data_IF_434270221270
#
_entry.id   IF_434270221270
#
_cell.length_a   1.000
_cell.length_b   1.000
_cell.length_c   1.000
_cell.angle_alpha   90.00
_cell.angle_beta   90.00
_cell.angle_gamma   90.00
#
_symmetry.space_group_name_H-M   'P 1'
#
loop_
_entity.id
_entity.type
_entity.pdbx_description
1 polymer ?
#
# COMPACT_ATOMS: atom_id res chain seq x y z
N UNK A 1 6.65 -41.22 -39.72
CA UNK A 1 7.89 -39.62 -39.10
C UNK A 1 7.35 -39.09 -38.80
N UNK A 2 6.66 -38.59 -37.68
CA UNK A 2 6.13 -36.84 -37.21
C UNK A 2 6.99 -35.45 -37.70
N UNK A 3 6.36 -34.68 -38.52
CA UNK A 3 6.76 -33.93 -38.91
C UNK A 3 7.96 -33.33 -38.11
N UNK A 4 8.97 -33.02 -38.97
CA UNK A 4 10.42 -32.48 -38.23
C UNK A 4 9.85 -30.66 -38.07
N UNK A 5 8.93 -30.05 -38.81
CA UNK A 5 8.53 -28.57 -39.04
C UNK A 5 7.59 -28.24 -37.33
N UNK A 6 6.91 -29.71 -37.34
CA UNK A 6 5.49 -29.80 -36.08
C UNK A 6 6.76 -29.17 -34.34
N UNK A 7 7.68 -30.30 -34.80
CA UNK A 7 8.61 -30.87 -33.62
C UNK A 7 9.75 -29.14 -33.46
N UNK A 8 9.81 -28.61 -34.71
CA UNK A 8 10.59 -26.97 -34.23
C UNK A 8 9.70 -26.08 -34.33
N UNK A 9 8.66 -25.83 -34.70
CA UNK A 9 7.86 -24.83 -34.21
C UNK A 9 7.26 -24.83 -32.71
N UNK A 10 6.92 -26.18 -31.98
CA UNK A 10 7.04 -26.29 -30.82
C UNK A 10 8.23 -26.09 -29.73
N UNK A 11 9.16 -26.37 -30.34
CA UNK A 11 10.46 -25.68 -29.34
C UNK A 11 10.94 -24.91 -29.95
N UNK A 12 10.56 -23.64 -30.78
CA UNK A 12 10.40 -22.36 -30.90
C UNK A 12 9.20 -21.55 -29.82
N UNK A 13 8.07 -22.18 -29.89
CA UNK A 13 7.56 -21.58 -29.08
C UNK A 13 7.46 -21.42 -27.20
N UNK A 14 7.74 -22.88 -26.89
CA UNK A 14 8.58 -23.46 -26.09
C UNK A 14 9.71 -22.46 -25.51
N UNK A 15 10.74 -22.22 -26.32
CA UNK A 15 12.06 -21.64 -26.46
C UNK A 15 11.22 -19.93 -25.92
N UNK A 16 10.55 -20.01 -26.94
CA UNK A 16 10.05 -17.89 -26.66
C UNK A 16 9.26 -17.82 -25.59
N UNK A 17 8.67 -18.94 -24.57
CA UNK A 17 7.70 -18.60 -23.23
C UNK A 17 8.58 -18.95 -22.08
N UNK A 18 9.86 -19.80 -22.38
CA UNK A 18 10.95 -19.96 -21.39
C UNK A 18 11.66 -18.52 -21.12
N UNK A 19 11.95 -17.92 -22.39
CA UNK A 19 12.41 -16.47 -22.08
C UNK A 19 11.79 -15.70 -21.93
N UNK A 20 10.56 -15.32 -22.20
CA UNK A 20 9.56 -14.96 -21.47
C UNK A 20 9.55 -14.75 -20.07
N UNK A 21 9.04 -16.09 -19.69
CA UNK A 21 8.69 -16.31 -18.18
C UNK A 21 10.59 -16.08 -17.12
N UNK A 22 11.42 -16.32 -18.05
CA UNK A 22 13.36 -16.04 -17.43
C UNK A 22 13.37 -14.59 -17.30
N UNK A 23 12.54 -13.50 -18.62
CA UNK A 23 12.51 -12.26 -18.43
C UNK A 23 11.51 -11.73 -17.61
N UNK A 24 10.86 -12.33 -17.08
CA UNK A 24 9.81 -11.96 -16.52
C UNK A 24 10.14 -11.95 -14.43
N UNK A 25 11.46 -13.05 -14.58
CA UNK A 25 11.72 -13.28 -12.76
C UNK A 25 12.57 -11.91 -12.73
N UNK A 26 12.26 -10.59 -11.78
CA UNK A 26 12.44 -9.31 -11.47
C UNK A 26 14.03 -9.14 -11.37
N UNK A 27 14.91 -10.33 -10.68
CA UNK A 27 16.21 -10.20 -10.68
C UNK A 27 16.83 -10.28 -12.48
N UNK A 28 16.17 -11.30 -13.24
CA UNK A 28 16.51 -11.23 -14.43
C UNK A 28 16.67 -10.26 -15.25
N UNK A 29 15.52 -9.43 -15.47
CA UNK A 29 14.69 -8.48 -16.01
C UNK A 29 15.78 -7.25 -15.63
N UNK A 30 16.22 -7.05 -14.36
CA UNK A 30 17.20 -5.77 -13.89
C UNK A 30 18.16 -6.33 -14.33
N UNK A 31 19.23 -7.11 -14.31
CA UNK A 31 20.49 -7.70 -14.91
C UNK A 31 20.37 -7.52 -16.26
N UNK A 32 19.27 -7.82 -17.14
CA UNK A 32 19.33 -7.95 -18.78
C UNK A 32 19.41 -5.94 -18.78
N UNK A 33 18.37 -5.78 -17.71
CA UNK A 33 18.55 -3.92 -18.39
C UNK A 33 20.21 -3.39 -17.85
N UNK A 34 20.65 -3.79 -17.48
CA UNK A 34 21.68 -3.29 -17.23
C UNK A 34 22.94 -3.67 -18.39
N UNK A 35 22.77 -4.93 -18.39
CA UNK A 35 23.74 -5.27 -19.86
C UNK A 35 23.43 -4.42 -21.41
N UNK A 36 21.80 -4.36 -21.38
CA UNK A 36 21.20 -3.30 -22.58
C UNK A 36 21.83 -1.94 -22.98
N UNK A 37 21.78 -1.63 -21.20
CA UNK A 37 22.59 -0.22 -20.80
C UNK A 37 24.25 -0.41 -21.46
N UNK A 38 24.81 -1.16 -21.17
CA UNK A 38 26.06 -1.18 -21.36
C UNK A 38 26.24 -1.66 -22.60
N UNK A 39 25.40 -1.73 -23.48
CA UNK A 39 25.69 -2.48 -25.06
C UNK A 39 25.22 -0.78 -25.97
N UNK A 40 24.15 -0.11 -25.14
CA UNK A 40 23.91 0.75 -25.67
C UNK A 40 24.97 2.19 -25.46
N UNK A 41 25.50 2.01 -24.31
CA UNK A 41 26.71 3.16 -23.40
C UNK A 41 27.74 2.80 -24.96
N UNK A 42 27.63 1.49 -25.35
CA UNK A 42 29.16 1.22 -26.39
C UNK A 42 28.64 1.62 -27.51
N UNK A 43 27.16 1.31 -28.16
CA UNK A 43 27.27 1.65 -29.23
C UNK A 43 26.79 3.29 -29.61
N UNK A 44 26.62 4.46 -28.55
CA UNK A 44 26.25 5.57 -28.70
C UNK A 44 27.38 6.27 -28.42
N UNK A 45 28.71 5.84 -27.68
CA UNK A 45 29.96 6.37 -27.35
C UNK A 45 29.64 7.73 -26.08
N UNK A 46 28.56 6.99 -25.43
CA UNK A 46 28.80 7.26 -24.59
C UNK A 46 28.45 6.83 -23.15
N UNK A 47 30.01 7.08 -22.24
CA UNK A 47 30.29 6.26 -21.75
C UNK A 47 30.22 6.26 -19.85
N UNK A 48 29.44 7.83 -20.18
CA UNK A 48 28.45 7.73 -18.51
C UNK A 48 27.45 7.33 -18.14
N UNK A 49 26.92 6.28 -19.54
CA UNK A 49 25.60 5.24 -18.94
C UNK A 49 26.58 3.85 -18.02
N UNK A 50 28.18 3.99 -18.21
CA UNK A 50 28.48 3.10 -17.08
C UNK A 50 28.29 3.19 -15.99
N UNK A 51 28.10 4.34 -15.50
CA UNK A 51 27.66 4.40 -14.29
C UNK A 51 26.61 3.46 -13.46
N UNK A 52 25.64 3.21 -14.48
CA UNK A 52 24.40 2.82 -13.97
C UNK A 52 24.77 1.38 -13.52
N UNK A 53 25.42 0.58 -14.30
CA UNK A 53 25.95 -0.38 -13.23
C UNK A 53 26.18 -0.52 -12.06
N UNK A 54 27.02 0.63 -11.37
CA UNK A 54 27.10 0.66 -10.19
C UNK A 54 25.62 0.56 -8.90
N UNK A 55 24.56 0.70 -9.66
CA UNK A 55 23.13 0.25 -8.91
C UNK A 55 22.91 -0.42 -8.37
N UNK A 56 23.02 -1.52 -9.44
CA UNK A 56 23.09 -3.41 -9.07
C UNK A 56 23.86 -3.33 -7.19
N UNK A 57 24.87 -2.86 -7.36
CA UNK A 57 24.88 -2.41 -5.48
C UNK A 57 24.17 -2.63 -4.64
N UNK A 58 22.89 -1.77 -4.71
CA UNK A 58 21.90 -1.88 -4.28
C UNK A 58 21.07 -3.10 -4.29
N UNK A 59 20.71 -3.59 -4.82
CA UNK A 59 20.20 -5.01 -5.13
C UNK A 59 21.15 -6.05 -4.37
N UNK A 60 22.75 -6.33 -4.69
CA UNK A 60 23.36 -7.15 -4.19
C UNK A 60 23.59 -7.60 -2.76
N UNK A 61 23.23 -6.38 -1.89
CA UNK A 61 23.51 -6.30 -0.26
C UNK A 61 21.61 -6.72 0.16
N UNK A 62 21.30 -7.72 0.91
CA UNK A 62 20.43 -7.94 1.45
C UNK A 62 19.73 -6.82 2.17
N UNK A 63 20.66 -6.00 3.04
CA UNK A 63 20.13 -4.90 3.60
C UNK A 63 19.79 -3.45 2.85
N UNK A 64 20.76 -3.35 1.96
CA UNK A 64 20.51 -2.53 1.29
C UNK A 64 19.06 -2.90 0.34
N UNK A 65 18.61 -4.04 -0.14
CA UNK A 65 17.55 -4.35 -0.86
C UNK A 65 16.68 -3.92 0.21
N UNK A 66 16.82 -4.63 1.42
CA UNK A 66 15.52 -4.74 2.47
C UNK A 66 15.71 -2.91 2.43
N UNK A 67 15.83 -2.16 2.50
CA UNK A 67 15.97 0.06 2.79
C UNK A 67 15.14 0.00 1.27
N UNK A 68 16.16 -0.38 0.10
CA UNK A 68 15.25 -0.20 -1.27
C UNK A 68 13.53 -0.36 -1.26
N UNK A 69 13.44 -1.59 -0.78
CA UNK A 69 11.95 -1.92 -0.73
C UNK A 69 11.16 -1.58 0.32
N UNK A 70 11.56 -0.54 1.40
CA UNK A 70 11.23 -0.02 2.34
C UNK A 70 10.37 1.08 1.47
N UNK A 71 11.38 2.10 1.11
CA UNK A 71 10.91 3.17 0.14
C UNK A 71 9.73 2.97 -1.37
N UNK A 72 10.42 1.66 -1.82
CA UNK A 72 9.54 1.36 -2.72
C UNK A 72 7.89 1.12 -2.68
N UNK A 73 7.42 0.11 -1.20
CA UNK A 73 6.72 0.01 -0.81
C UNK A 73 5.20 0.70 -0.96
N UNK A 74 5.62 2.07 -0.09
CA UNK A 74 4.09 2.72 0.03
C UNK A 74 4.25 3.62 -1.83
N UNK A 75 5.33 3.52 -2.98
CA UNK A 75 5.26 4.31 -3.57
C UNK A 75 3.94 5.27 -4.45
N UNK A 76 2.73 4.01 -4.52
CA UNK A 76 1.90 4.22 -5.03
C UNK A 76 0.75 5.17 -4.46
N UNK A 77 1.08 5.27 -2.55
CA UNK A 77 0.83 6.34 -1.50
C UNK A 77 1.46 7.68 -2.07
N UNK A 78 2.53 7.31 -2.37
CA UNK A 78 3.62 8.62 -2.06
C UNK A 78 3.56 9.32 -3.70
N UNK A 79 2.86 8.71 -4.66
CA UNK A 79 2.45 9.32 -6.13
C UNK A 79 1.39 9.95 -6.03
N UNK A 80 0.15 9.55 -5.04
CA UNK A 80 -0.98 10.09 -4.67
C UNK A 80 -1.01 11.67 -4.23
N UNK A 81 0.23 11.49 -2.95
CA UNK A 81 0.31 12.87 -1.93
C UNK A 81 1.34 13.53 -2.96
N UNK A 82 1.81 13.03 -4.04
CA UNK A 82 3.17 14.12 -4.94
C UNK A 82 1.89 14.67 -5.99
N UNK A 83 0.62 13.61 -6.53
CA UNK A 83 -0.35 14.39 -7.22
C UNK A 83 -1.11 16.01 -6.43
N UNK A 84 -1.62 15.06 -4.89
CA UNK A 84 -2.12 16.30 -4.08
C UNK A 84 -1.42 17.29 -3.79
N UNK A 85 0.07 17.32 -3.60
CA UNK A 85 1.06 18.31 -3.70
C UNK A 85 0.69 19.14 -4.85
N UNK A 86 0.80 18.63 -5.98
CA UNK A 86 0.97 19.03 -7.39
C UNK A 86 -0.37 19.94 -7.36
N UNK A 87 -1.39 20.01 -6.99
CA UNK A 87 -2.65 20.09 -6.92
C UNK A 87 -2.81 21.60 -5.95
N UNK A 88 -2.38 21.47 -5.15
CA UNK A 88 -3.06 22.81 -3.85
C UNK A 88 -1.77 23.38 -4.54
N UNK A 89 -0.06 23.16 -4.44
CA UNK A 89 0.60 24.46 -5.57
C UNK A 89 -0.22 25.01 -6.72
N UNK A 90 -0.68 24.06 -7.86
CA UNK A 90 -1.72 24.73 -8.19
C UNK A 90 -2.67 26.24 -8.36
N UNK A 91 -3.43 25.82 -6.97
CA UNK A 91 -4.40 26.14 -6.52
C UNK A 91 -3.69 27.67 -5.80
N UNK A 92 -2.69 27.08 -4.82
CA UNK A 92 -1.97 28.71 -4.24
C UNK A 92 -1.80 29.50 -5.54
N UNK A 93 -0.90 28.67 -6.55
CA UNK A 93 -0.43 29.55 -8.07
C UNK A 93 -1.39 30.42 -8.61
N UNK A 94 -2.56 29.83 -8.63
CA UNK A 94 -3.67 30.68 -9.35
C UNK A 94 -4.33 31.83 -8.43
N UNK A 95 -4.36 31.29 -7.15
CA UNK A 95 -4.66 32.48 -6.22
C UNK A 95 -3.70 33.98 -6.28
N UNK A 96 -2.32 33.52 -6.02
CA UNK A 96 -1.32 34.23 -6.46
C UNK A 96 -1.59 34.92 -7.47
N UNK A 97 -1.52 34.32 -8.78
CA UNK A 97 -1.58 35.21 -10.02
C UNK A 97 -2.26 36.35 -9.68
N UNK A 98 -3.86 35.71 -9.67
CA UNK A 98 -5.37 36.72 -9.32
C UNK A 98 -4.64 38.12 -8.31
N UNK A 99 -4.35 37.67 -7.14
CA UNK A 99 -4.07 38.87 -6.24
C UNK A 99 -3.27 39.41 -5.92
N UNK A 100 -1.76 38.99 -5.85
CA UNK A 100 -0.33 39.37 -5.83
C UNK A 100 0.22 38.70 -6.92
N UNK A 101 -0.11 39.24 -7.91
CA UNK A 101 0.89 39.20 -9.06
C UNK A 101 1.90 40.04 -9.04
N UNK A 102 1.93 41.22 -8.54
CA UNK A 102 3.09 42.22 -8.33
C UNK A 102 4.25 41.46 -7.82
N UNK A 103 3.71 41.06 -6.54
CA UNK A 103 4.60 40.69 -5.58
C UNK A 103 5.61 39.56 -5.76
N UNK A 104 5.23 38.66 -6.87
CA UNK A 104 6.03 37.23 -7.06
C UNK A 104 6.84 38.00 -8.39
N UNK A 105 7.02 39.40 -8.58
CA UNK A 105 8.13 39.72 -9.35
C UNK A 105 8.02 39.03 -10.89
N UNK A 106 9.47 38.53 -11.25
CA UNK A 106 9.49 37.88 -12.71
C UNK A 106 9.06 36.09 -12.48
N UNK A 107 8.64 35.53 -11.36
CA UNK A 107 8.18 34.15 -11.10
C UNK A 107 7.06 34.10 -12.20
N UNK A 108 6.45 34.74 -11.72
CA UNK A 108 4.83 34.74 -12.17
C UNK A 108 4.41 35.74 -13.51
N UNK A 109 4.91 36.48 -14.57
CA UNK A 109 4.39 36.97 -15.22
C UNK A 109 4.10 36.45 -16.22
N UNK A 110 4.20 35.31 -16.85
CA UNK A 110 3.46 34.63 -18.12
C UNK A 110 2.17 34.26 -17.55
N UNK A 111 1.93 32.91 -17.55
CA UNK A 111 0.91 32.04 -17.07
C UNK A 111 1.32 31.18 -15.67
N UNK A 112 -0.41 30.87 -15.12
CA UNK A 112 -0.74 30.01 -14.23
C UNK A 112 0.44 28.67 -13.74
N UNK A 113 0.46 28.59 -14.90
CA UNK A 113 1.34 26.89 -15.58
C UNK A 113 2.94 27.28 -14.83
N UNK A 114 3.48 28.42 -15.17
CA UNK A 114 4.96 28.95 -15.00
C UNK A 114 4.95 29.07 -13.86
N UNK A 115 3.63 29.80 -13.21
CA UNK A 115 3.97 30.16 -12.11
C UNK A 115 3.53 28.93 -10.94
N UNK A 116 3.04 27.80 -11.43
CA UNK A 116 3.06 26.65 -10.38
C UNK A 116 4.18 25.85 -10.13
N UNK A 117 4.91 25.67 -12.05
CA UNK A 117 6.34 25.60 -11.88
C UNK A 117 7.51 26.18 -11.29
N UNK A 118 7.65 27.44 -11.07
CA UNK A 118 8.49 28.10 -10.47
C UNK A 118 8.18 27.92 -8.84
N UNK A 119 6.75 27.98 -8.19
CA UNK A 119 7.01 27.70 -6.61
C UNK A 119 6.92 26.66 -6.56
N UNK A 120 6.55 25.09 -7.14
CA UNK A 120 7.17 23.84 -6.86
C UNK A 120 8.88 23.48 -7.53
N UNK A 121 9.41 24.51 -8.12
CA UNK A 121 11.26 24.16 -7.80
C UNK A 121 11.57 24.83 -7.11
N UNK A 122 11.02 26.12 -6.74
CA UNK A 122 11.76 26.85 -5.28
C UNK A 122 11.42 26.04 -4.09
N UNK A 123 10.09 25.85 -3.97
CA UNK A 123 9.57 24.98 -2.78
C UNK A 123 10.68 24.14 -2.64
N UNK A 124 10.99 23.01 -3.67
CA UNK A 124 12.02 21.97 -3.30
C UNK A 124 13.17 22.52 -3.10
N UNK A 125 13.46 23.66 -3.45
CA UNK A 125 15.00 24.14 -3.12
C UNK A 125 15.20 24.60 -2.18
N UNK A 126 14.17 25.50 -1.96
CA UNK A 126 14.27 26.60 -0.67
C UNK A 126 13.65 26.00 0.37
N UNK A 127 12.95 24.32 0.53
CA UNK A 127 12.48 23.86 1.42
C UNK A 127 10.94 24.59 1.88
N UNK A 128 10.34 24.73 2.70
CA UNK A 128 8.91 25.37 3.50
C UNK A 128 9.32 26.46 3.25
N UNK A 129 10.52 27.17 3.35
CA UNK A 129 9.99 28.99 2.73
C UNK A 129 10.60 29.37 1.53
N UNK A 130 10.07 28.28 0.38
CA UNK A 130 10.53 29.06 -0.89
C UNK A 130 9.49 29.57 -1.84
N UNK A 131 8.17 29.70 -1.06
CA UNK A 131 6.79 30.22 -1.04
C UNK A 131 7.79 32.23 -0.88
N UNK A 132 7.64 32.38 0.55
CA UNK A 132 8.01 33.46 0.90
C UNK A 132 9.05 33.90 -0.12
N UNK A 133 10.06 33.48 -0.37
CA UNK A 133 11.19 33.43 -1.09
C UNK A 133 11.07 34.54 -2.17
N UNK A 134 9.77 34.08 -3.19
CA UNK A 134 9.96 34.88 -4.42
C UNK A 134 8.92 36.07 -4.03
N UNK A 135 8.17 36.34 -3.19
CA UNK A 135 7.14 37.26 -3.03
C UNK A 135 8.19 38.17 -2.07
N UNK A 136 7.69 39.27 -2.50
CA UNK A 136 8.17 40.66 -1.65
C UNK A 136 7.74 41.22 0.08
N UNK A 137 8.43 41.36 0.59
CA UNK A 137 8.00 41.51 1.77
C UNK A 137 7.45 43.05 2.08
N UNK A 138 5.88 42.29 2.76
CA UNK A 138 4.81 43.62 2.88
C UNK A 138 5.32 44.35 4.10
N UNK A 139 5.51 45.18 4.41
CA UNK A 139 5.19 45.73 5.79
C UNK A 139 3.90 45.98 6.79
N UNK A 140 3.79 45.98 8.07
CA UNK A 140 2.57 46.11 8.66
C UNK A 140 2.19 47.51 7.94
N UNK A 141 0.98 47.75 7.58
CA UNK A 141 0.30 49.27 7.66
C UNK A 141 -0.27 49.08 5.78
N UNK A 142 0.06 48.62 5.56
CA UNK A 142 -0.63 48.07 3.88
C UNK A 142 -2.00 47.67 4.26
N UNK A 143 -3.03 47.70 3.29
CA UNK A 143 -4.47 47.67 2.96
C UNK A 143 -4.13 46.12 2.81
N UNK A 144 -3.35 45.19 2.10
CA UNK A 144 -3.30 44.14 1.42
C UNK A 144 -2.64 43.17 2.80
N UNK A 145 -1.71 43.94 3.79
CA UNK A 145 -0.75 43.05 4.32
C UNK A 145 -1.66 41.85 5.52
N UNK A 146 -2.83 41.98 5.69
CA UNK A 146 -3.76 41.08 6.52
C UNK A 146 -3.55 39.66 5.47
N UNK A 147 -4.45 40.04 4.28
CA UNK A 147 -4.45 38.87 3.71
C UNK A 147 -3.45 38.10 3.24
N UNK A 148 -2.17 39.22 2.78
CA UNK A 148 -0.98 38.26 2.55
C UNK A 148 -0.12 37.78 3.96
N UNK A 149 -0.20 37.99 4.57
CA UNK A 149 -0.10 37.27 5.93
C UNK A 149 -0.71 35.90 5.92
N UNK A 150 -2.13 35.72 5.63
CA UNK A 150 -2.90 34.39 6.21
C UNK A 150 -2.76 33.94 4.76
N UNK A 151 -2.07 34.49 3.71
CA UNK A 151 -1.51 33.74 2.36
C UNK A 151 -0.72 32.38 2.80
N UNK A 152 0.46 33.43 3.18
CA UNK A 152 1.81 32.91 3.74
C UNK A 152 1.86 31.89 4.52
N UNK A 153 1.27 32.40 5.96
CA UNK A 153 0.92 31.39 7.00
C UNK A 153 0.10 29.81 6.41
N UNK A 154 -0.75 30.39 5.58
CA UNK A 154 -1.66 29.11 5.14
C UNK A 154 -1.17 28.13 4.26
N UNK A 155 0.04 28.37 3.71
CA UNK A 155 1.25 27.76 2.84
C UNK A 155 1.96 26.72 3.07
N UNK A 156 2.48 27.99 4.37
CA UNK A 156 3.55 27.02 5.62
C UNK A 156 3.00 26.25 6.25
N UNK A 157 1.50 26.06 6.34
CA UNK A 157 0.90 25.39 7.24
C UNK A 157 0.71 23.75 6.61
N UNK A 158 -0.04 24.27 5.45
CA UNK A 158 -0.44 23.14 4.41
C UNK A 158 0.55 22.42 3.47
N UNK A 159 1.38 23.33 2.61
CA UNK A 159 2.58 22.82 2.34
C UNK A 159 3.67 21.65 3.13
N UNK A 160 4.25 22.91 4.24
CA UNK A 160 5.13 22.85 4.79
C UNK A 160 5.12 21.41 5.82
N UNK A 161 4.19 22.11 6.50
CA UNK A 161 3.72 21.21 8.24
C UNK A 161 3.24 20.03 7.22
N UNK A 162 1.82 20.01 6.97
CA UNK A 162 1.36 18.83 6.26
C UNK A 162 1.72 18.02 5.77
N UNK A 163 2.01 18.44 4.43
CA UNK A 163 2.26 17.34 3.21
C UNK A 163 3.61 17.07 3.16
N UNK A 164 4.75 17.52 3.47
CA UNK A 164 5.88 17.18 3.60
C UNK A 164 6.31 16.12 5.01
N UNK A 165 5.86 16.74 5.85
CA UNK A 165 5.42 15.39 6.91
C UNK A 165 4.85 14.86 6.49
N UNK A 166 3.73 14.43 5.77
CA UNK A 166 2.81 13.32 5.37
C UNK A 166 3.90 12.48 4.74
N UNK A 167 4.81 12.78 3.75
CA UNK A 167 5.77 12.19 2.64
C UNK A 167 6.49 11.25 3.83
N UNK A 168 7.50 12.08 4.48
CA UNK A 168 8.21 11.84 5.28
C UNK A 168 7.25 10.55 6.29
N UNK A 169 6.38 10.52 6.94
CA UNK A 169 4.94 9.83 8.01
C UNK A 169 4.95 8.60 7.01
N UNK A 170 4.43 8.62 5.80
CA UNK A 170 4.33 7.38 4.68
C UNK A 170 5.55 6.32 4.59
N UNK A 171 6.93 6.54 4.70
CA UNK A 171 8.09 6.04 4.10
C UNK A 171 8.59 5.63 5.81
N UNK A 172 8.30 6.30 7.13
CA UNK A 172 8.43 5.85 8.70
C UNK A 172 7.73 4.54 8.63
N UNK A 173 6.56 4.73 8.01
CA UNK A 173 5.49 3.98 8.03
C UNK A 173 5.85 2.49 7.64
N UNK A 174 6.59 2.51 6.21
CA UNK A 174 6.72 1.22 5.44
C UNK A 174 7.92 0.75 6.25
N UNK A 175 8.76 1.64 6.60
CA UNK A 175 10.11 0.58 7.52
C UNK A 175 9.37 0.21 8.78
N UNK A 176 8.76 0.70 9.99
CA UNK A 176 7.92 0.04 10.82
C UNK A 176 7.14 -0.78 9.84
N UNK A 177 6.22 -1.32 9.36
CA UNK A 177 5.82 -2.10 8.68
C UNK A 177 7.08 -3.43 8.42
N UNK A 178 8.12 -3.45 7.52
CA UNK A 178 8.93 -4.10 7.57
C UNK A 178 9.45 -4.74 8.55
N UNK A 179 10.00 -4.39 9.53
CA UNK A 179 10.39 -4.20 10.80
C UNK A 179 9.39 -5.31 11.92
N UNK A 180 7.98 -4.72 11.27
CA UNK A 180 7.17 -5.75 12.65
C UNK A 180 6.82 -7.36 11.28
N UNK A 181 7.04 -7.35 10.23
CA UNK A 181 7.08 -8.41 9.22
C UNK A 181 8.53 -9.23 9.84
N UNK A 182 9.49 -8.46 10.08
CA UNK A 182 10.62 -9.56 10.04
C UNK A 182 10.42 -10.08 11.91
N UNK A 183 10.20 -9.09 12.74
CA UNK A 183 9.70 -9.64 13.88
C UNK A 183 8.67 -10.22 14.18
N UNK A 184 7.53 -10.32 13.59
CA UNK A 184 6.84 -11.46 13.23
C UNK A 184 7.17 -13.11 12.81
N UNK A 185 7.93 -13.04 11.64
CA UNK A 185 8.88 -14.33 11.17
C UNK A 185 9.43 -14.76 12.36
N UNK A 186 10.21 -14.24 13.03
CA UNK A 186 11.26 -14.55 13.77
C UNK A 186 10.85 -15.01 15.06
N UNK A 187 9.58 -14.77 14.98
CA UNK A 187 8.64 -14.77 16.67
C UNK A 187 8.14 -16.49 15.81
N UNK A 188 7.57 -16.75 15.07
CA UNK A 188 7.02 -17.68 14.61
C UNK A 188 8.58 -18.78 14.24
N UNK A 189 9.09 -18.08 14.12
CA UNK A 189 10.24 -19.31 13.80
C UNK A 189 10.45 -19.72 15.45
N UNK A 190 10.44 -18.62 16.36
CA UNK A 190 11.06 -18.98 18.16
C UNK A 190 10.17 -19.58 18.97
N UNK A 191 8.86 -19.59 17.98
CA UNK A 191 7.75 -19.76 19.46
C UNK A 191 6.71 -21.45 18.71
N UNK A 192 6.87 -21.68 17.31
CA UNK A 192 5.91 -22.42 17.14
C UNK A 192 7.08 -23.44 15.96
N UNK A 193 6.43 -24.78 15.74
CA UNK A 193 7.43 -25.84 14.86
C UNK A 193 7.47 -25.72 13.46
N UNK A 194 8.23 -25.89 12.53
CA UNK A 194 8.29 -25.45 11.13
C UNK A 194 6.77 -26.23 10.38
N UNK A 195 7.17 -27.21 10.61
CA UNK A 195 6.32 -28.52 10.14
C UNK A 195 5.11 -28.21 10.46
N UNK A 196 4.40 -28.69 11.72
CA UNK A 196 3.21 -29.06 12.46
C UNK A 196 2.80 -27.79 13.12
N UNK A 197 3.52 -26.97 13.09
CA UNK A 197 2.82 -25.34 13.31
C UNK A 197 2.28 -25.60 15.21
N UNK A 198 3.23 -26.79 16.11
CA UNK A 198 3.26 -26.70 17.21
C UNK A 198 3.59 -25.78 18.09
N UNK A 199 2.96 -24.98 19.23
CA UNK A 199 3.52 -24.07 20.52
C UNK A 199 4.37 -24.94 20.68
N UNK A 200 5.57 -24.05 21.07
CA UNK A 200 7.17 -24.61 21.78
C UNK A 200 6.98 -25.24 23.19
N UNK A 201 6.03 -24.31 23.82
CA UNK A 201 5.42 -24.64 24.89
C UNK A 201 4.91 -26.24 25.35
N UNK A 202 4.08 -26.68 24.32
CA UNK A 202 3.65 -27.77 24.14
C UNK A 202 4.48 -28.89 23.69
N UNK A 203 5.45 -28.36 22.99
CA UNK A 203 6.64 -29.74 22.81
C UNK A 203 7.53 -29.56 24.23
N UNK A 204 7.93 -28.57 24.45
CA UNK A 204 8.95 -28.50 25.74
C UNK A 204 8.65 -29.18 26.79
N UNK A 205 7.01 -28.73 27.21
CA UNK A 205 6.62 -29.84 28.35
C UNK A 205 6.47 -31.24 28.06
N UNK A 206 6.19 -31.76 26.98
CA UNK A 206 6.30 -33.17 26.51
C UNK A 206 7.84 -33.69 26.84
N UNK A 207 8.48 -33.00 25.96
CA UNK A 207 10.28 -33.23 25.80
C UNK A 207 10.75 -33.53 27.72
N UNK A 208 10.20 -32.44 28.98
CA UNK A 208 10.59 -32.63 30.16
C UNK A 208 9.81 -34.14 30.64
N UNK A 209 8.47 -34.20 30.19
CA UNK A 209 8.22 -35.31 31.16
C UNK A 209 9.14 -36.93 30.28
N UNK A 210 9.40 -36.66 29.16
CA UNK A 210 10.68 -37.71 28.44
C UNK A 210 11.72 -37.80 28.86
N UNK A 211 12.49 -36.32 29.58
CA UNK A 211 13.64 -36.44 30.17
C UNK A 211 14.42 -36.15 29.28
N UNK A 212 14.19 -35.53 28.18
CA UNK A 212 14.86 -35.13 26.91
C UNK A 212 15.46 -33.04 27.31
N UNK A 213 16.52 -33.40 27.43
CA UNK A 213 16.89 -31.55 27.49
C UNK A 213 16.94 -30.98 26.00
N UNK A 214 16.15 -29.79 25.89
CA UNK A 214 16.29 -28.98 24.92
C UNK A 214 15.63 -29.60 23.82
N UNK A 215 14.09 -29.66 24.65
CA UNK A 215 13.07 -30.55 23.59
C UNK A 215 12.49 -29.74 21.94
N UNK A 216 12.26 -28.65 21.98
CA UNK A 216 11.95 -27.91 21.09
C UNK A 216 13.01 -28.63 19.69
N UNK A 217 14.31 -28.27 20.12
CA UNK A 217 15.91 -28.21 18.84
C UNK A 217 15.73 -29.57 18.31
N UNK A 218 15.14 -30.81 19.89
CA UNK A 218 15.18 -32.05 19.19
C UNK A 218 14.27 -32.67 18.86
N UNK A 219 12.96 -32.12 18.55
CA UNK A 219 11.98 -32.33 18.09
C UNK A 219 11.93 -31.91 16.19
N UNK A 220 12.77 -30.47 16.28
CA UNK A 220 12.66 -29.78 15.13
C UNK A 220 14.01 -30.48 14.25
N UNK A 221 15.34 -31.04 14.93
CA UNK A 221 16.18 -31.48 14.11
C UNK A 221 15.91 -32.88 13.95
N UNK A 222 15.41 -33.88 15.17
CA UNK A 222 15.71 -35.72 15.27
C UNK A 222 13.97 -35.83 14.78
N UNK A 223 12.74 -35.09 14.52
CA UNK A 223 11.65 -36.10 14.47
C UNK A 223 10.64 -35.02 13.31
N UNK A 224 11.29 -33.97 12.89
CA UNK A 224 10.36 -32.85 12.47
C UNK A 224 11.80 -31.71 11.22
N UNK A 225 12.31 -32.94 10.62
CA UNK A 225 13.60 -31.93 10.27
C UNK A 225 13.39 -31.81 8.93
N UNK A 226 13.45 -30.71 8.64
CA UNK A 226 12.69 -30.07 7.21
C UNK A 226 13.49 -30.25 6.14
N UNK A 227 14.35 -30.85 6.52
CA UNK A 227 15.14 -31.06 5.04
C UNK A 227 14.96 -32.57 4.58
N UNK A 228 14.47 -33.71 6.02
CA UNK A 228 14.23 -34.88 5.47
C UNK A 228 12.38 -34.77 5.06
N UNK A 229 11.98 -33.84 4.85
CA UNK A 229 10.73 -33.62 4.44
C UNK A 229 11.12 -33.10 2.62
N UNK A 230 11.89 -32.46 2.71
CA UNK A 230 12.34 -31.75 1.51
C UNK A 230 13.14 -33.07 0.39
N UNK A 231 13.47 -34.00 1.33
CA UNK A 231 14.47 -35.37 0.50
C UNK A 231 13.05 -36.25 0.50
N UNK A 232 12.49 -36.36 1.31
CA UNK A 232 11.18 -37.50 0.85
C UNK A 232 9.88 -36.77 0.01
N UNK A 233 9.97 -35.52 -0.60
CA UNK A 233 9.21 -34.82 -1.84
C UNK A 233 10.11 -35.04 -2.92
N UNK A 234 11.39 -35.03 -2.71
CA UNK A 234 11.89 -35.07 -4.03
C UNK A 234 12.16 -37.16 -4.79
N UNK A 235 12.15 -37.71 -3.21
CA UNK A 235 12.45 -39.09 -3.48
C UNK A 235 10.98 -39.71 -4.64
N UNK A 236 9.73 -38.99 -3.63
CA UNK A 236 8.29 -39.45 -4.30
C UNK A 236 8.16 -38.58 -5.29
N UNK A 237 8.89 -38.19 -6.17
CA UNK A 237 8.97 -37.24 -7.33
C UNK A 237 9.57 -37.81 -8.11
N UNK A 238 10.58 -38.34 -8.02
CA UNK A 238 11.69 -39.35 -9.05
C UNK A 238 11.36 -40.59 -9.35
N UNK A 239 10.91 -41.19 -7.81
CA UNK A 239 10.47 -42.82 -7.96
C UNK A 239 9.26 -43.05 -8.67
N UNK A 240 9.21 -43.91 -9.63
CA UNK A 240 8.41 -44.87 -10.51
C UNK A 240 7.03 -45.01 -9.60
N UNK A 241 5.86 -44.37 -9.88
CA UNK A 241 4.76 -44.98 -9.34
C UNK A 241 4.39 -46.49 -8.88
N UNK A 242 5.07 -47.46 -9.74
CA UNK A 242 5.03 -49.15 -9.29
C UNK A 242 6.14 -49.22 -8.13
N UNK A 243 7.28 -48.61 -7.89
CA UNK A 243 8.13 -48.52 -7.14
C UNK A 243 7.70 -48.00 -5.85
N UNK A 244 6.49 -47.24 -5.69
CA UNK A 244 6.64 -46.69 -4.38
C UNK A 244 5.64 -47.57 -3.55
N UNK A 245 5.88 -47.68 -2.47
CA UNK A 245 5.23 -48.47 -1.47
C UNK A 245 3.50 -47.81 -1.27
N UNK A 246 2.63 -48.62 -0.60
CA UNK A 246 1.41 -48.33 -0.37
C UNK A 246 1.21 -46.45 0.24
N UNK A 247 1.89 -46.52 1.47
CA UNK A 247 1.79 -45.37 1.72
C UNK A 247 2.44 -44.16 1.16
N UNK A 248 3.52 -44.61 0.56
CA UNK A 248 4.25 -43.57 -0.73
C UNK A 248 3.14 -43.19 -1.91
N UNK A 249 2.68 -44.35 -2.36
CA UNK A 249 2.19 -44.20 -3.34
C UNK A 249 0.58 -43.02 -3.22
N UNK A 250 -0.66 -43.32 -1.80
CA UNK A 250 -1.05 -42.74 -0.99
C UNK A 250 -1.02 -41.15 -1.09
N UNK A 251 0.40 -40.58 -0.60
CA UNK A 251 1.22 -39.29 -0.35
C UNK A 251 1.35 -38.49 -1.89
N UNK A 252 1.48 -39.31 -2.72
CA UNK A 252 2.74 -38.82 -4.39
C UNK A 252 0.56 -38.57 -5.03
N UNK A 253 0.12 -39.61 -4.83
CA UNK A 253 -1.44 -38.97 -5.09
C UNK A 253 -2.34 -37.99 -4.98
N UNK A 254 -1.64 -37.60 -3.08
CA UNK A 254 -2.53 -35.93 -2.78
C UNK A 254 -1.12 -35.15 -3.63
N UNK A 255 -0.38 -35.27 -4.05
CA UNK A 255 0.57 -33.87 -3.90
C UNK A 255 0.52 -33.92 -5.62
N UNK A 256 0.27 -35.03 -6.49
CA UNK A 256 -0.33 -34.49 -7.33
C UNK A 256 -1.62 -34.45 -7.70
N UNK A 257 -2.39 -34.15 -7.12
CA UNK A 257 -4.22 -33.42 -6.46
C UNK A 257 -3.85 -32.33 -5.90
N UNK A 258 -2.60 -31.43 -5.09
CA UNK A 258 -2.30 -30.17 -4.48
C UNK A 258 -3.06 -30.38 -3.10
N UNK A 259 -3.44 -31.40 -2.71
CA UNK A 259 -3.73 -31.97 -1.14
C UNK A 259 -2.51 -32.02 -0.52
N UNK A 260 -2.25 -30.88 0.74
CA UNK A 260 -1.37 -31.39 1.87
C UNK A 260 -1.89 -31.71 2.75
N UNK A 261 -3.23 -32.54 3.21
CA UNK A 261 -3.24 -33.38 4.28
C UNK A 261 -2.41 -34.23 4.67
N UNK A 262 -1.76 -34.92 3.98
CA UNK A 262 -0.50 -35.60 4.56
C UNK A 262 0.56 -34.68 6.15
N UNK A 263 0.80 -33.42 5.61
CA UNK A 263 1.47 -32.89 6.04
C UNK A 263 0.80 -32.83 7.96
N UNK A 264 1.75 -33.08 8.80
CA UNK A 264 0.97 -33.53 10.35
C UNK A 264 0.89 -32.14 10.94
N UNK A 265 -0.01 -31.40 10.11
CA UNK A 265 -0.31 -29.64 10.76
C UNK A 265 -1.04 -30.30 12.37
N UNK A 266 -0.71 -29.49 13.21
CA UNK A 266 -1.46 -29.33 14.47
C UNK A 266 -1.33 -30.93 15.65
N UNK A 267 -0.44 -31.96 14.75
CA UNK A 267 -0.01 -33.28 15.57
C UNK A 267 1.46 -33.67 15.18
N UNK A 268 1.70 -34.46 15.80
CA UNK A 268 2.80 -35.33 15.84
C UNK A 268 3.01 -36.36 16.45
N UNK A 269 3.58 -37.33 16.64
CA UNK A 269 3.85 -39.04 17.08
C UNK A 269 4.28 -38.25 18.09
N UNK A 270 5.24 -37.65 18.35
CA UNK A 270 5.91 -36.99 20.02
C UNK A 270 5.35 -36.69 20.38
N UNK A 271 3.88 -35.70 20.31
CA UNK A 271 2.80 -35.46 21.44
C UNK A 271 1.76 -36.59 21.69
N UNK A 272 1.51 -37.32 20.67
CA UNK A 272 0.45 -38.16 20.60
C UNK A 272 0.59 -39.35 21.84
N UNK A 273 2.10 -39.57 22.31
CA UNK A 273 2.39 -40.85 22.85
C UNK A 273 2.46 -40.30 24.80
N UNK A 274 1.77 -39.15 25.01
CA UNK A 274 1.77 -38.52 25.68
C UNK A 274 0.19 -38.50 26.44
N UNK A 275 -0.25 -38.60 27.91
CA UNK A 275 -1.42 -38.80 27.91
C UNK A 275 -1.92 -37.21 27.70
N UNK A 276 -0.99 -36.02 27.60
CA UNK A 276 -1.16 -34.91 27.03
C UNK A 276 -1.23 -34.91 25.71
N UNK A 277 -1.54 -35.45 24.95
CA UNK A 277 -1.75 -35.15 23.75
C UNK A 277 -3.34 -34.48 23.76
N UNK A 278 -3.32 -33.29 22.96
CA UNK A 278 -4.07 -32.30 23.16
C UNK A 278 -5.70 -33.07 22.79
N UNK A 279 -6.70 -33.34 23.39
CA UNK A 279 -7.65 -33.99 23.39
C UNK A 279 -8.51 -33.57 22.33
N UNK A 280 -9.10 -34.31 21.77
CA UNK A 280 -10.01 -33.59 19.95
C UNK A 280 -11.18 -32.54 20.70
N UNK A 281 -11.52 -33.15 21.91
CA UNK A 281 -12.03 -32.15 23.02
C UNK A 281 -11.43 -30.35 23.15
N UNK A 282 -10.22 -30.86 23.62
CA UNK A 282 -9.99 -29.37 24.00
C UNK A 282 -9.50 -28.64 22.93
N UNK A 283 -9.65 -29.25 21.55
CA UNK A 283 -9.15 -28.34 20.16
C UNK A 283 -10.80 -27.77 20.13
N UNK A 284 -12.18 -28.42 20.11
CA UNK A 284 -12.96 -28.22 20.48
C UNK A 284 -13.80 -27.09 20.51
N UNK A 285 -12.92 -27.45 22.30
CA UNK A 285 -13.04 -26.26 23.30
C UNK A 285 -12.56 -24.74 23.09
N UNK A 286 -11.20 -24.78 22.46
CA UNK A 286 -10.70 -23.12 22.25
C UNK A 286 -11.47 -22.94 20.66
N UNK A 287 -11.53 -23.66 20.11
CA UNK A 287 -12.57 -23.27 18.98
C UNK A 287 -14.35 -22.68 19.31
N UNK A 288 -14.48 -23.25 20.37
CA UNK A 288 -16.31 -22.62 20.25
C UNK A 288 -15.80 -21.75 21.73
N UNK A 289 -14.96 -21.59 22.17
CA UNK A 289 -14.58 -20.38 23.18
C UNK A 289 -14.33 -19.17 22.48
N UNK A 290 -13.29 -19.33 21.08
CA UNK A 290 -13.21 -18.22 20.35
C UNK A 290 -14.14 -17.73 19.56
N UNK A 291 -15.46 -18.84 19.08
CA UNK A 291 -16.14 -18.37 18.35
C UNK A 291 -17.55 -17.68 19.33
N UNK A 292 -17.38 -18.12 20.33
CA UNK A 292 -18.42 -17.58 21.60
C UNK A 292 -17.97 -16.21 21.82
N UNK A 293 -16.22 -15.85 21.54
CA UNK A 293 -15.82 -14.09 21.79
C UNK A 293 -16.46 -13.63 20.69
N UNK A 294 -15.85 -13.84 19.45
CA UNK A 294 -16.24 -13.11 18.56
C UNK A 294 -17.82 -13.43 18.25
N UNK A 295 -18.57 -13.71 18.53
CA UNK A 295 -20.31 -13.79 18.52
C UNK A 295 -20.16 -12.76 19.15
N UNK A 296 -20.12 -12.89 20.71
CA UNK A 296 -20.18 -12.11 21.68
C UNK A 296 -20.09 -10.47 21.14
N UNK A 297 -18.76 -10.31 20.73
CA UNK A 297 -17.72 -8.71 20.08
C UNK A 297 -19.08 -8.31 18.78
N UNK A 298 -19.42 -9.70 17.93
CA UNK A 298 -20.25 -8.92 16.65
C UNK A 298 -21.90 -8.48 17.53
N UNK A 299 -22.07 -9.03 18.69
CA UNK A 299 -23.35 -8.64 19.18
C UNK A 299 -23.34 -7.48 20.16
N UNK A 300 -22.01 -7.18 20.63
CA UNK A 300 -21.64 -5.91 21.28
C UNK A 300 -21.85 -4.77 20.29
N UNK A 301 -21.04 -5.06 19.29
CA UNK A 301 -20.60 -3.99 18.13
C UNK A 301 -22.22 -3.97 17.38
N UNK A 302 -23.25 -4.95 17.17
CA UNK A 302 -24.32 -4.91 16.44
C UNK A 302 -24.98 -3.42 16.72
N UNK A 303 -25.04 -3.29 18.29
CA UNK A 303 -25.75 -2.21 18.42
C UNK A 303 -25.54 -0.96 18.58
N UNK A 304 -24.22 -0.59 18.38
CA UNK A 304 -23.41 0.12 18.02
C UNK A 304 -23.78 0.57 16.71
N UNK A 305 -23.82 0.05 15.82
CA UNK A 305 -23.99 -0.56 13.97
C UNK A 305 -25.29 0.33 13.92
N UNK A 306 -26.44 -0.69 14.66
CA UNK A 306 -28.16 0.57 14.81
C UNK A 306 -27.83 1.75 15.16
N UNK A 307 -27.28 2.05 15.93
CA UNK A 307 -27.35 3.38 16.77
C UNK A 307 -26.80 4.09 15.42
N UNK A 308 -25.74 4.06 14.83
CA UNK A 308 -25.26 4.91 13.88
C UNK A 308 -25.84 5.14 12.79
N UNK A 309 -26.59 3.86 12.25
CA UNK A 309 -27.22 3.58 11.28
C UNK A 309 -28.53 4.55 11.24
N UNK A 310 -29.35 4.27 12.68
CA UNK A 310 -30.46 5.46 12.82
C UNK A 310 -29.79 7.04 13.06
N UNK A 311 -28.78 7.13 13.51
CA UNK A 311 -28.38 8.52 13.68
C UNK A 311 -28.05 9.56 11.93
N UNK A 312 -27.68 8.08 11.41
CA UNK A 312 -27.53 8.69 9.91
C UNK A 312 -28.28 9.24 9.06
N UNK A 313 -29.44 8.33 9.58
CA UNK A 313 -31.06 8.47 8.85
C UNK A 313 -31.56 9.93 9.71
N UNK A 314 -31.44 10.10 10.58
CA UNK A 314 -31.88 11.58 10.66
C UNK A 314 -31.31 12.19 10.67
N UNK A 315 -29.69 12.59 10.34
CA UNK A 315 -29.59 13.26 9.49
C UNK A 315 -29.44 13.43 8.28
N UNK A 316 -29.68 12.50 7.40
CA UNK A 316 -30.26 12.47 6.26
C UNK A 316 -31.88 13.66 5.93
N UNK A 317 -32.35 13.16 7.20
CA UNK A 317 -33.74 13.78 6.77
C UNK A 317 -33.94 15.36 7.33
N UNK A 318 -32.90 15.26 8.51
CA UNK A 318 -32.28 17.17 8.54
C UNK A 318 -31.98 18.09 7.73
N UNK A 319 -30.19 17.39 6.78
CA UNK A 319 -30.33 18.00 5.75
C UNK A 319 -31.13 18.41 4.67
N UNK A 320 -32.19 17.00 4.67
CA UNK A 320 -33.27 17.39 3.65
C UNK A 320 -34.47 18.54 3.78
N UNK A 321 -34.90 18.44 5.23
CA UNK A 321 -35.28 19.50 5.66
C UNK A 321 -34.82 21.36 5.16
N UNK A 322 -33.63 20.69 5.78
CA UNK A 322 -32.89 22.67 5.61
C UNK A 322 -32.69 22.55 4.29
N UNK A 323 -32.16 21.77 3.05
CA UNK A 323 -32.20 22.03 2.29
C UNK A 323 -33.61 22.43 1.47
N UNK A 324 -34.95 22.25 1.60
CA UNK A 324 -35.88 21.89 1.16
C UNK A 324 -36.40 23.52 1.32
N UNK A 325 -36.33 23.98 2.75
CA UNK A 325 -36.43 25.17 3.24
C UNK A 325 -35.66 26.14 2.53
N UNK A 326 -33.98 25.50 2.06
CA UNK A 326 -33.52 26.98 1.18
C UNK A 326 -33.92 27.47 -0.42
N UNK A 327 -33.99 25.86 -0.38
CA UNK A 327 -34.75 26.51 -1.99
C UNK A 327 -36.26 26.80 -2.24
N UNK A 328 -36.91 26.77 -1.22
CA UNK A 328 -38.17 28.13 -1.10
C UNK A 328 -37.74 29.19 -0.44
N UNK A 329 -37.11 29.60 0.09
CA UNK A 329 -36.50 31.10 0.22
C UNK A 329 -35.90 31.33 -1.12
N UNK A 330 -34.59 30.37 -1.47
CA UNK A 330 -34.73 30.78 -2.89
C UNK A 330 -36.00 31.37 -3.91
N UNK A 331 -36.86 30.45 -4.07
CA UNK A 331 -38.07 30.68 -5.07
C UNK A 331 -38.55 32.10 -4.54
N UNK A 332 -39.36 32.16 -3.67
CA UNK A 332 -39.73 33.17 -3.22
C UNK A 332 -39.15 34.64 -3.28
N UNK A 333 -37.26 34.83 -3.40
CA UNK A 333 -36.66 35.70 -3.40
C UNK A 333 -36.43 35.89 -4.73
N UNK A 334 -36.64 35.13 -5.58
CA UNK A 334 -37.31 34.92 -7.28
C UNK A 334 -37.83 35.73 -7.55
N UNK A 335 -39.64 35.41 -7.53
CA UNK A 335 -40.35 36.14 -7.37
C UNK A 335 -40.31 37.22 -6.77
N UNK A 336 -40.63 37.60 -6.01
CA UNK A 336 -39.60 39.51 -5.84
C UNK A 336 -39.30 39.81 -6.51
N UNK A 337 -37.55 40.02 -7.03
CA UNK A 337 -37.08 40.18 -8.40
C UNK A 337 -37.91 40.60 -9.33
N UNK A 338 -38.92 39.15 -9.50
CA UNK A 338 -39.33 39.24 -11.27
C UNK A 338 -40.86 40.60 -10.70
N UNK A 339 -40.90 40.62 -9.66
CA UNK A 339 -42.19 41.73 -9.11
C UNK A 339 -41.91 42.75 -9.50
N UNK A 340 -40.58 42.96 -8.79
CA UNK A 340 -39.68 44.55 -9.07
C UNK A 340 -39.44 44.62 -10.20
N UNK A 341 -38.60 43.59 -11.19
CA UNK A 341 -38.82 44.47 -12.72
C UNK A 341 -39.57 44.45 -13.15
N UNK A 342 -41.08 43.57 -13.45
CA UNK A 342 -41.81 44.19 -13.97
C UNK A 342 -42.48 45.64 -13.55
N UNK A 343 -42.59 45.79 -12.14
CA UNK A 343 -43.09 46.97 -11.51
C UNK A 343 -42.03 48.42 -12.20
N UNK A 344 -40.17 47.99 -12.38
CA UNK A 344 -39.88 48.95 -13.00
C UNK A 344 -40.43 48.80 -14.85
N UNK A 345 -40.66 47.86 -15.33
CA UNK A 345 -40.98 47.99 -16.48
C UNK A 345 -42.13 48.71 -16.64
N UNK A 346 -43.14 48.65 -15.78
CA UNK A 346 -44.60 49.06 -16.08
C UNK A 346 -44.04 51.02 -16.00
N UNK A 347 -42.87 50.83 -14.67
CA UNK A 347 -42.86 52.72 -14.41
C UNK A 347 -42.57 53.25 -15.44
N UNK A 348 -41.51 52.83 -16.20
CA UNK A 348 -40.76 53.12 -17.45
C UNK A 348 -41.69 52.81 -18.82
N UNK A 349 -42.65 52.62 -18.77
CA UNK A 349 -43.79 52.46 -19.67
C UNK A 349 -44.77 53.50 -19.52
N UNK A 350 -45.03 53.97 -18.33
CA UNK A 350 -46.09 54.98 -17.96
C UNK A 350 -45.10 56.46 -18.50
N UNK A 351 -43.98 56.55 -18.07
CA UNK A 351 -42.48 57.91 -18.44
C UNK A 351 -42.64 57.68 -20.02
N UNK A 352 -43.37 56.99 -20.52
CA UNK A 352 -43.11 57.33 -22.32
C UNK A 352 -44.44 58.06 -23.06
N UNK A 353 -45.45 58.23 -21.82
CA UNK A 353 -46.38 58.62 -22.54
C UNK A 353 -46.94 60.51 -22.23
N UNK A 354 -46.01 60.61 -21.53
CA UNK A 354 -45.68 61.91 -21.27
C UNK A 354 -44.65 62.95 -22.26
N UNK A 355 -44.65 63.26 -23.77
CA UNK A 355 -44.09 63.79 -24.46
C UNK A 355 -44.60 64.15 -25.47
#
# INVERSE_FOLDING_TARGET
MPDTGIALCLIALDVSYMLWKLLSEGHVAWRFLLLCCCVFAFLLRRYWLLCFILMDFWCQSSVLATVFRAICAPLRSLAMTFLGLVIITFVYAGIGFRYFRDDFHHFCDENIVTCTENILYQGTRAGIVGLSLMLSSTKPGNPDWTERMMYDMSYFIIFGVIVLNTIVGLIVDSFGALRLDMEARENDHRTQTFISCIDRRNVEQVAQTRGIADGFDYHETQRQNKWDYMAFIFHLCETELEELTGPEHYIRTLMDRGDAKWIPIGRSKFLEGSDMGVRPQDRFLRISEQAEYLSRFVDANQDSWKSISKSMTSLDMAVREKMDSMLNELKDLHMELKQQRMLKELQAAQGQGFA
#
